data_IF_859467785415
#
_entry.id   IF_859467785415
#
_cell.length_a   1.000
_cell.length_b   1.000
_cell.length_c   1.000
_cell.angle_alpha   90.00
_cell.angle_beta   90.00
_cell.angle_gamma   90.00
#
_symmetry.space_group_name_H-M   'P 1'
#
loop_
_entity.id
_entity.type
_entity.pdbx_description
1 polymer ?
#
# COMPACT_ATOMS: atom_id res chain seq x y z
N UNK A 1 18.98 -8.58 11.52
CA UNK A 1 18.22 -7.57 12.04
C UNK A 1 19.34 -5.93 12.32
N UNK A 2 19.01 -5.09 10.92
CA UNK A 2 20.23 -4.56 10.76
C UNK A 2 18.79 -3.21 11.11
N UNK A 3 18.98 -1.89 12.26
CA UNK A 3 18.03 -1.40 12.34
C UNK A 3 17.75 -0.58 11.43
N UNK A 4 16.47 -0.54 10.49
CA UNK A 4 15.61 0.44 10.08
C UNK A 4 15.72 1.63 10.68
N UNK A 5 16.36 2.40 10.95
CA UNK A 5 16.51 3.48 11.26
C UNK A 5 15.32 4.38 10.38
N UNK A 6 13.96 4.48 11.23
CA UNK A 6 12.89 5.06 10.36
C UNK A 6 13.74 6.68 9.68
N UNK A 7 13.17 7.33 8.45
CA UNK A 7 13.83 8.35 8.29
C UNK A 7 13.41 9.48 8.95
N UNK A 8 14.72 10.04 9.53
CA UNK A 8 14.58 11.94 10.28
C UNK A 8 13.79 12.86 9.78
N UNK A 9 13.15 13.28 10.27
CA UNK A 9 12.24 14.41 9.87
C UNK A 9 12.90 15.10 10.35
N UNK A 10 13.42 16.72 9.86
CA UNK A 10 14.09 17.60 10.68
C UNK A 10 13.82 19.02 10.45
N UNK A 11 13.05 19.49 11.59
CA UNK A 11 12.00 20.64 11.52
C UNK A 11 13.09 21.87 12.54
N UNK A 12 13.61 23.10 11.07
CA UNK A 12 14.71 23.72 11.51
C UNK A 12 13.83 25.83 11.75
N UNK A 13 13.35 25.60 13.25
CA UNK A 13 12.56 27.27 13.14
C UNK A 13 13.17 27.89 13.59
N UNK A 14 12.76 29.27 13.72
CA UNK A 14 13.39 30.72 13.73
C UNK A 14 12.36 31.37 14.32
N UNK A 15 11.89 32.17 15.70
CA UNK A 15 10.48 32.94 15.65
C UNK A 15 10.95 33.48 17.05
N UNK A 16 9.79 34.53 17.56
CA UNK A 16 9.59 34.92 18.53
C UNK A 16 8.31 34.89 19.10
N UNK A 17 8.24 34.69 20.52
CA UNK A 17 6.60 34.85 21.76
C UNK A 17 7.06 36.08 22.29
N UNK A 18 5.79 36.60 22.39
CA UNK A 18 5.93 37.71 23.69
C UNK A 18 4.56 37.97 24.65
N UNK A 19 4.48 38.28 25.52
CA UNK A 19 2.96 38.29 26.34
C UNK A 19 3.33 37.61 27.72
N UNK A 20 2.31 37.40 28.45
CA UNK A 20 2.11 36.31 29.52
C UNK A 20 2.42 35.20 29.22
N UNK A 21 2.79 34.13 30.32
CA UNK A 21 2.33 32.98 30.11
C UNK A 21 1.53 32.22 29.86
N UNK A 22 0.23 33.03 29.52
CA UNK A 22 -1.06 32.49 28.93
C UNK A 22 -1.68 32.46 27.65
N UNK A 23 -1.80 31.31 26.67
CA UNK A 23 -1.76 30.96 25.67
C UNK A 23 -2.64 31.73 24.52
N UNK A 24 -3.66 32.21 25.43
CA UNK A 24 -4.54 33.43 24.93
C UNK A 24 -4.31 34.67 25.02
N UNK A 25 -3.32 35.26 25.36
CA UNK A 25 -2.57 36.59 25.51
C UNK A 25 -1.27 36.78 25.10
N UNK A 26 -0.69 35.16 24.28
CA UNK A 26 0.45 35.52 23.65
C UNK A 26 0.62 35.82 22.17
N UNK A 27 1.64 36.76 21.88
CA UNK A 27 1.72 36.70 20.29
C UNK A 27 3.20 36.79 19.58
N UNK A 28 3.42 36.58 18.53
CA UNK A 28 4.65 36.02 18.07
C UNK A 28 4.53 35.23 16.68
N UNK A 29 5.37 35.39 16.59
CA UNK A 29 5.86 34.92 14.71
C UNK A 29 7.09 33.38 14.63
N UNK A 30 6.99 32.59 14.01
CA UNK A 30 8.14 31.60 13.77
C UNK A 30 7.93 31.21 12.13
N UNK A 31 9.27 31.05 11.86
CA UNK A 31 9.35 30.86 10.37
C UNK A 31 10.08 28.82 10.60
N UNK A 32 9.14 28.35 9.85
CA UNK A 32 10.04 26.48 10.24
C UNK A 32 10.44 25.93 8.41
N UNK A 33 11.25 25.34 8.54
CA UNK A 33 11.56 24.39 7.12
C UNK A 33 11.77 23.37 7.78
N UNK A 34 11.59 22.16 6.85
CA UNK A 34 10.46 21.26 7.44
C UNK A 34 11.64 20.41 6.15
N UNK A 35 12.50 19.71 6.51
CA UNK A 35 13.83 18.65 5.41
C UNK A 35 13.45 16.98 6.04
N UNK A 36 13.35 16.39 5.11
CA UNK A 36 13.73 14.91 5.02
C UNK A 36 14.41 14.34 4.03
N UNK A 37 15.15 13.38 4.00
CA UNK A 37 15.51 12.39 2.96
C UNK A 37 15.07 12.22 2.16
N UNK A 38 13.69 11.54 2.51
CA UNK A 38 13.07 10.68 1.62
C UNK A 38 11.60 12.21 0.52
N UNK A 39 12.02 13.72 0.41
CA UNK A 39 11.79 14.13 -0.30
C UNK A 39 12.54 14.39 -1.35
N UNK A 40 12.58 13.37 -2.13
CA UNK A 40 13.42 13.34 -3.41
C UNK A 40 13.29 14.03 -4.24
N UNK A 41 14.20 14.84 -4.47
CA UNK A 41 14.46 16.04 -5.14
C UNK A 41 13.92 17.25 -5.14
N UNK A 42 12.91 17.06 -3.99
CA UNK A 42 11.82 18.07 -4.34
C UNK A 42 12.10 19.42 -3.30
N UNK A 43 12.99 19.17 -2.24
CA UNK A 43 13.24 20.70 -1.57
C UNK A 43 12.49 20.60 -0.21
N UNK A 44 12.49 21.87 0.44
CA UNK A 44 11.88 21.85 1.59
C UNK A 44 10.84 22.21 1.72
N UNK A 45 9.50 21.50 2.69
CA UNK A 45 8.25 22.06 3.05
C UNK A 45 8.49 23.27 3.68
N UNK A 46 8.60 24.41 4.09
CA UNK A 46 8.03 25.99 4.53
C UNK A 46 6.81 26.05 5.61
N UNK A 47 7.24 26.18 6.84
CA UNK A 47 5.84 26.65 7.50
C UNK A 47 6.24 28.10 8.24
N UNK A 48 5.40 28.77 7.99
CA UNK A 48 5.03 30.51 8.73
C UNK A 48 4.20 29.72 9.95
N UNK A 49 3.93 30.33 11.13
CA UNK A 49 2.82 30.46 12.43
C UNK A 49 3.23 31.97 12.94
N UNK A 50 2.00 32.69 12.98
CA UNK A 50 1.94 33.89 13.58
C UNK A 50 0.69 33.94 14.46
N UNK A 51 1.17 34.23 16.07
CA UNK A 51 -0.28 34.13 17.46
C UNK A 51 0.02 35.54 17.27
N UNK A 52 -1.42 36.36 17.27
CA UNK A 52 -1.55 37.46 17.92
C UNK A 52 -2.78 37.24 18.83
N UNK A 53 -2.57 37.61 20.16
CA UNK A 53 -3.94 37.81 21.31
C UNK A 53 -4.79 36.32 21.16
N UNK A 54 -3.74 35.45 21.35
CA UNK A 54 -4.70 33.93 21.03
C UNK A 54 -5.02 33.30 20.04
N UNK A 55 -5.46 34.02 18.58
CA UNK A 55 -5.47 33.95 17.73
C UNK A 55 -4.40 33.85 16.74
N UNK A 56 -4.06 32.17 16.27
CA UNK A 56 -3.11 31.45 15.43
C UNK A 56 -3.25 30.97 13.76
N UNK A 57 -1.88 31.98 13.25
CA UNK A 57 -2.34 31.69 11.46
C UNK A 57 -1.16 30.29 11.12
N UNK A 58 -1.41 29.47 11.06
CA UNK A 58 -0.27 28.61 10.27
C UNK A 58 -0.58 28.47 8.96
N UNK A 59 0.26 28.95 8.01
CA UNK A 59 0.57 28.62 6.72
C UNK A 59 1.72 27.54 6.14
N UNK A 60 1.47 26.61 5.64
CA UNK A 60 2.01 25.02 5.39
C UNK A 60 2.85 25.39 3.51
N UNK A 61 3.50 25.36 2.80
CA UNK A 61 4.05 25.22 1.50
C UNK A 61 4.93 24.52 0.73
N UNK A 62 5.05 23.61 0.03
CA UNK A 62 6.42 23.31 -0.42
C UNK A 62 6.69 24.25 -1.36
N UNK A 63 7.97 23.71 -1.91
CA UNK A 63 9.08 24.91 -3.09
C UNK A 63 7.82 24.90 -4.05
N UNK A 64 7.80 24.05 -4.87
CA UNK A 64 6.65 23.92 -6.23
C UNK A 64 5.13 24.87 -5.80
N UNK A 65 4.82 25.29 -4.56
CA UNK A 65 3.35 25.41 -4.07
C UNK A 65 2.52 24.58 -4.68
N UNK A 66 2.55 23.25 -4.89
CA UNK A 66 2.00 21.94 -5.21
C UNK A 66 1.51 21.59 -4.07
N UNK A 67 1.76 22.07 -3.08
CA UNK A 67 1.01 21.77 -1.55
C UNK A 67 1.13 23.13 -0.39
N UNK A 68 -0.33 23.35 -0.06
CA UNK A 68 -0.23 24.40 0.35
C UNK A 68 -1.66 24.01 1.55
N UNK A 69 -0.95 24.60 3.09
CA UNK A 69 -2.60 24.37 4.19
C UNK A 69 -2.00 25.54 4.76
N UNK A 70 -3.34 26.32 5.18
CA UNK A 70 -3.73 27.34 5.62
C UNK A 70 -4.90 26.97 6.97
N UNK A 71 -4.01 27.34 8.44
CA UNK A 71 -4.92 26.69 9.02
C UNK A 71 -5.23 27.96 10.35
N UNK A 72 -6.37 28.10 10.76
CA UNK A 72 -6.54 28.88 11.64
C UNK A 72 -7.06 28.71 13.18
N UNK A 73 -6.58 29.08 14.14
CA UNK A 73 -6.54 28.13 15.79
C UNK A 73 -7.25 29.02 16.67
N UNK A 74 -8.37 29.23 16.91
CA UNK A 74 -8.73 30.12 18.01
C UNK A 74 -8.81 29.49 19.84
N UNK A 75 -7.67 29.92 20.31
CA UNK A 75 -7.49 29.21 21.54
C UNK A 75 -7.94 30.64 22.77
N UNK A 76 -8.77 31.57 22.77
CA UNK A 76 -9.38 32.51 23.39
C UNK A 76 -10.54 32.47 22.83
N UNK A 77 -11.41 32.24 22.24
CA UNK A 77 -12.79 32.10 22.62
C UNK A 77 -13.58 30.73 21.64
N UNK A 78 -14.63 30.67 22.27
CA UNK A 78 -15.57 29.51 21.58
C UNK A 78 -15.64 29.42 19.50
N UNK A 79 -14.89 30.22 19.39
CA UNK A 79 -14.71 30.21 17.81
C UNK A 79 -14.55 29.17 16.99
N UNK A 80 -15.11 28.69 15.79
CA UNK A 80 -14.11 27.85 15.05
C UNK A 80 -13.20 27.75 14.87
N UNK A 81 -12.25 26.80 14.83
CA UNK A 81 -10.91 27.09 14.26
C UNK A 81 -10.99 26.23 12.33
N UNK A 82 -10.45 26.39 11.34
CA UNK A 82 -10.54 26.34 9.96
C UNK A 82 -9.03 25.77 9.72
N UNK A 83 -9.19 24.78 8.70
CA UNK A 83 -8.33 24.37 8.16
C UNK A 83 -8.75 24.50 6.35
N UNK A 84 -7.84 24.51 6.11
CA UNK A 84 -8.05 25.04 4.17
C UNK A 84 -6.20 24.36 3.97
N UNK A 85 -6.75 23.21 2.85
CA UNK A 85 -5.73 22.54 2.05
C UNK A 85 -6.19 22.75 0.62
N UNK A 86 -4.96 22.97 0.25
CA UNK A 86 -4.58 22.94 -1.51
C UNK A 86 -3.73 22.42 -1.99
N UNK A 87 -4.23 21.39 -2.86
CA UNK A 87 -3.65 20.36 -3.71
C UNK A 87 -3.39 20.67 -5.01
N UNK A 88 -2.34 21.23 -6.01
CA UNK A 88 -2.29 21.71 -7.13
C UNK A 88 -1.44 20.74 -7.64
N UNK A 89 -1.66 19.42 -8.39
CA UNK A 89 -0.93 18.63 -9.65
C UNK A 89 0.16 18.18 -7.78
N UNK A 90 -0.48 17.77 -7.30
CA UNK A 90 0.34 17.28 -5.96
C UNK A 90 0.72 15.86 -6.41
N UNK A 91 2.29 15.46 -6.01
CA UNK A 91 2.56 14.35 -6.79
C UNK A 91 3.18 14.07 -5.29
N UNK A 92 2.45 12.79 -4.26
CA UNK A 92 3.06 12.23 -3.09
C UNK A 92 3.91 11.48 -3.17
N UNK A 93 4.32 11.04 -4.06
CA UNK A 93 5.77 10.07 -4.60
C UNK A 93 6.87 11.06 -3.95
N UNK A 94 6.57 11.91 -4.12
CA UNK A 94 7.96 13.45 -4.24
C UNK A 94 7.98 13.48 -2.40
N UNK A 95 7.91 12.80 -1.63
CA UNK A 95 7.65 12.83 -0.42
C UNK A 95 7.30 10.73 0.04
N UNK A 96 6.87 10.40 -0.46
CA UNK A 96 6.81 8.60 -0.23
C UNK A 96 6.60 7.96 -1.37
N UNK A 97 7.83 7.34 -1.80
CA UNK A 97 7.92 6.46 -2.76
C UNK A 97 7.06 5.00 -3.52
N UNK A 98 6.15 4.82 -2.27
CA UNK A 98 5.02 4.14 -2.26
C UNK A 98 3.37 5.20 -2.90
N UNK A 99 3.69 6.29 -3.09
CA UNK A 99 2.81 7.47 -4.06
C UNK A 99 3.85 7.82 -5.37
N UNK A 100 4.67 7.16 -5.82
CA UNK A 100 5.25 7.25 -7.06
C UNK A 100 4.23 7.93 -8.21
N UNK A 101 3.65 7.43 -8.34
CA UNK A 101 2.46 7.18 -9.74
C UNK A 101 0.55 7.70 -8.86
N UNK A 102 0.80 8.48 -7.93
CA UNK A 102 -0.48 9.20 -7.96
C UNK A 102 -0.13 10.62 -7.60
N UNK A 103 -0.99 11.65 -8.40
CA UNK A 103 -1.43 12.84 -8.85
C UNK A 103 -2.52 13.43 -8.60
N UNK A 104 -2.77 14.42 -7.78
CA UNK A 104 -3.97 15.01 -7.45
C UNK A 104 -4.00 16.04 -7.02
N UNK A 105 -5.43 16.98 -7.95
CA UNK A 105 -6.07 18.66 -7.51
C UNK A 105 -7.22 18.31 -6.66
N UNK A 106 -6.76 19.06 -5.69
CA UNK A 106 -7.93 18.97 -4.33
C UNK A 106 -8.05 20.49 -3.97
N UNK A 107 -8.88 20.77 -3.30
CA UNK A 107 -9.63 21.70 -2.22
C UNK A 107 -9.94 21.54 -1.01
N UNK A 108 -9.98 20.96 -0.08
CA UNK A 108 -10.41 20.75 1.27
C UNK A 108 -10.74 21.92 2.35
N UNK A 109 -11.77 22.43 2.54
CA UNK A 109 -11.96 23.44 3.78
C UNK A 109 -12.58 22.40 4.62
N UNK A 110 -12.43 23.12 6.03
CA UNK A 110 -13.11 22.36 7.28
C UNK A 110 -12.49 23.40 8.41
N UNK A 111 -13.98 23.14 9.10
CA UNK A 111 -13.86 24.05 10.41
C UNK A 111 -14.68 23.36 11.41
N UNK A 112 -13.58 23.04 12.90
CA UNK A 112 -14.65 22.65 13.65
C UNK A 112 -13.85 23.76 15.03
N UNK A 113 -15.39 22.86 16.37
CA UNK A 113 -14.64 23.51 17.42
C UNK A 113 -13.55 23.22 18.00
N UNK A 114 -12.84 23.94 18.61
CA UNK A 114 -11.35 23.65 19.43
C UNK A 114 -11.31 22.37 20.31
N UNK A 115 -12.25 22.26 21.02
CA UNK A 115 -12.74 21.02 21.55
C UNK A 115 -13.04 19.04 20.16
N UNK A 116 -13.44 19.81 19.67
CA UNK A 116 -14.35 18.56 18.79
C UNK A 116 -13.85 18.85 17.52
N UNK A 117 -12.40 18.74 17.27
CA UNK A 117 -11.57 18.56 15.76
C UNK A 117 -12.07 17.43 15.15
N UNK A 118 -12.98 16.47 14.92
CA UNK A 118 -13.26 15.24 14.42
C UNK A 118 -14.88 15.45 13.97
N UNK A 119 -15.39 16.57 14.90
CA UNK A 119 -17.28 16.69 14.74
C UNK A 119 -17.64 18.04 13.67
N UNK A 120 -16.49 18.64 13.12
CA UNK A 120 -16.64 19.85 12.16
C UNK A 120 -17.62 19.74 10.72
N UNK A 121 -17.40 20.91 9.50
CA UNK A 121 -18.18 20.59 8.99
C UNK A 121 -17.22 21.42 7.45
N UNK A 122 -17.39 21.19 6.57
CA UNK A 122 -16.54 21.57 5.48
C UNK A 122 -16.59 20.62 4.34
N UNK A 123 -15.76 21.16 2.82
CA UNK A 123 -16.05 20.55 1.83
C UNK A 123 -14.89 20.09 1.10
N UNK A 124 -15.09 19.26 0.06
CA UNK A 124 -13.63 18.51 -0.46
C UNK A 124 -14.19 18.79 -1.94
N UNK A 125 -13.93 19.37 -2.81
CA UNK A 125 -13.49 19.66 -4.14
C UNK A 125 -12.37 18.97 -4.80
N UNK A 126 -12.68 17.90 -5.42
CA UNK A 126 -11.73 17.01 -5.95
C UNK A 126 -11.57 16.87 -7.87
N UNK A 127 -10.62 17.81 -8.08
CA UNK A 127 -10.85 18.14 -9.97
C UNK A 127 -9.82 17.59 -10.20
N UNK A 128 -8.63 16.39 -9.80
CA UNK A 128 -8.13 15.75 -10.77
C UNK A 128 -7.31 14.23 -9.59
N UNK A 129 -7.84 13.69 -9.32
CA UNK A 129 -6.97 12.15 -8.89
C UNK A 129 -6.64 11.02 -10.15
N UNK A 130 -5.55 10.81 -9.99
CA UNK A 130 -5.06 9.66 -11.08
C UNK A 130 -4.07 8.71 -10.30
N UNK A 131 -4.08 7.50 -10.49
CA UNK A 131 -3.48 6.95 -9.76
C UNK A 131 -2.36 5.58 -10.87
N UNK A 132 -1.52 4.68 -10.73
CA UNK A 132 -0.87 4.08 -11.60
C UNK A 132 0.33 4.35 -12.14
N UNK A 133 0.88 3.59 -12.63
CA UNK A 133 2.00 3.81 -13.50
C UNK A 133 1.90 4.09 -14.83
N UNK A 134 2.72 4.48 -15.72
CA UNK A 134 2.19 4.91 -17.04
C UNK A 134 2.94 3.19 -17.76
N UNK A 135 2.06 2.43 -18.67
CA UNK A 135 1.10 3.13 -19.54
C UNK A 135 -0.29 2.79 -18.75
N UNK A 136 -0.33 2.09 -17.37
CA UNK A 136 -1.31 1.48 -16.90
C UNK A 136 -2.27 2.69 -15.91
N UNK A 137 -2.13 3.82 -16.11
CA UNK A 137 -2.92 5.17 -15.37
C UNK A 137 -4.58 4.46 -15.58
N UNK A 138 -5.32 5.00 -14.00
CA UNK A 138 -6.49 5.89 -13.76
C UNK A 138 -6.52 7.21 -13.49
N UNK A 139 -7.29 7.36 -13.90
CA UNK A 139 -7.91 9.11 -14.17
C UNK A 139 -9.49 9.34 -13.63
N UNK A 140 -9.61 10.13 -12.53
CA UNK A 140 -10.96 10.17 -12.35
C UNK A 140 -11.74 11.36 -13.18
N UNK A 141 -13.07 10.46 -14.10
CA UNK A 141 -13.43 10.78 -15.13
C UNK A 141 -14.06 12.82 -15.07
N UNK A 142 -14.52 12.66 -14.12
CA UNK A 142 -15.16 13.99 -13.55
C UNK A 142 -15.10 14.57 -12.35
N UNK A 143 -14.39 15.65 -12.45
CA UNK A 143 -14.38 16.70 -11.04
C UNK A 143 -15.81 16.41 -10.25
N UNK A 144 -15.23 16.75 -8.84
CA UNK A 144 -16.37 15.94 -7.91
C UNK A 144 -16.17 16.56 -6.78
N UNK A 145 -18.11 17.30 -5.82
CA UNK A 145 -17.56 18.05 -4.99
C UNK A 145 -18.43 17.30 -4.04
N UNK A 146 -17.93 17.43 -3.02
CA UNK A 146 -18.93 17.26 -1.60
C UNK A 146 -18.68 17.56 -0.60
N UNK A 147 -19.59 17.45 0.69
CA UNK A 147 -19.73 18.55 1.72
C UNK A 147 -19.21 17.16 3.18
N UNK A 148 -18.27 17.30 4.18
CA UNK A 148 -18.24 16.96 5.30
C UNK A 148 -19.31 17.57 6.66
N UNK A 149 -20.00 16.51 6.80
CA UNK A 149 -21.46 17.36 8.22
C UNK A 149 -20.83 16.40 9.38
N UNK A 150 -20.19 17.37 10.63
CA UNK A 150 -20.09 16.85 11.77
C UNK A 150 -19.64 15.09 11.59
N UNK A 151 -17.97 16.09 10.78
CA UNK A 151 -16.63 14.55 11.01
C UNK A 151 -17.35 13.71 10.11
N UNK A 152 -18.66 13.55 9.15
CA UNK A 152 -18.92 12.70 8.47
C UNK A 152 -19.07 12.99 6.97
N UNK A 153 -18.90 12.04 6.19
CA UNK A 153 -18.84 12.64 4.38
C UNK A 153 -19.33 11.44 3.41
N UNK A 154 -20.35 11.83 3.07
CA UNK A 154 -20.83 11.11 1.88
C UNK A 154 -19.91 10.94 0.26
N UNK A 155 -19.41 10.34 0.02
CA UNK A 155 -18.08 10.46 -1.10
C UNK A 155 -19.76 9.86 -2.27
N UNK A 156 -19.55 10.64 -3.41
CA UNK A 156 -20.43 10.46 -4.65
C UNK A 156 -19.18 9.09 -5.37
N UNK A 157 -20.10 9.01 -6.31
CA UNK A 157 -19.72 8.05 -6.87
C UNK A 157 -18.55 8.30 -7.99
N UNK A 158 -16.96 7.76 -7.37
CA UNK A 158 -15.82 8.45 -8.24
C UNK A 158 -16.16 7.57 -9.10
N UNK A 159 -16.14 7.87 -10.58
CA UNK A 159 -15.44 7.03 -11.42
C UNK A 159 -13.96 7.32 -12.31
N UNK A 160 -13.85 5.84 -12.11
CA UNK A 160 -11.44 6.26 -12.64
C UNK A 160 -11.28 5.50 -13.39
N UNK A 161 -11.11 5.65 -14.93
CA UNK A 161 -10.95 5.49 -16.13
C UNK A 161 -9.51 5.35 -16.79
N UNK A 162 -9.10 4.18 -17.30
CA UNK A 162 -7.70 3.93 -17.83
C UNK A 162 -8.33 3.29 -19.58
N UNK A 163 -7.13 2.64 -19.93
CA UNK A 163 -7.22 2.10 -20.98
C UNK A 163 -7.72 0.87 -21.04
N UNK A 164 -7.28 -0.27 -20.34
CA UNK A 164 -8.04 -1.40 -19.70
C UNK A 164 -8.34 -1.40 -18.45
N UNK A 165 -9.15 -0.19 -17.59
CA UNK A 165 -9.26 0.05 -16.30
C UNK A 165 -10.74 0.60 -16.12
N UNK A 166 -11.48 0.54 -15.66
CA UNK A 166 -12.75 1.21 -15.25
C UNK A 166 -12.89 1.07 -13.78
N UNK A 167 -13.09 1.59 -12.55
CA UNK A 167 -13.39 1.54 -11.72
C UNK A 167 -14.09 2.61 -10.79
N UNK A 168 -15.71 2.19 -10.59
CA UNK A 168 -16.38 3.44 -9.29
C UNK A 168 -16.17 2.75 -7.75
N UNK A 169 -15.69 4.17 -7.42
CA UNK A 169 -15.58 3.76 -6.20
C UNK A 169 -16.97 5.08 -5.20
N UNK A 170 -17.63 4.82 -4.05
CA UNK A 170 -18.46 5.97 -3.64
C UNK A 170 -19.17 5.21 -2.12
N UNK A 171 -19.43 6.03 -1.72
CA UNK A 171 -19.91 5.30 0.12
C UNK A 171 -19.91 6.75 1.20
N UNK A 172 -19.75 6.38 1.85
CA UNK A 172 -19.68 7.28 3.34
C UNK A 172 -18.50 6.64 4.41
N UNK A 173 -17.79 7.97 4.88
CA UNK A 173 -17.20 7.88 5.54
C UNK A 173 -16.99 8.19 7.18
N UNK A 174 -17.04 8.18 8.33
CA UNK A 174 -16.89 9.20 9.16
C UNK A 174 -15.94 9.36 9.81
N UNK A 175 -14.94 10.30 10.77
CA UNK A 175 -14.10 10.53 11.22
C UNK A 175 -14.04 9.58 12.26
N UNK A 176 -12.80 8.59 12.75
CA UNK A 176 -12.48 7.74 13.61
C UNK A 176 -14.09 7.39 13.94
N UNK A 177 -14.91 6.31 12.81
CA UNK A 177 -15.95 6.10 13.03
C UNK A 177 -16.66 5.48 11.84
N UNK A 178 -17.82 4.72 11.71
CA UNK A 178 -18.08 4.02 10.57
C UNK A 178 -17.27 3.82 9.28
N UNK A 179 -17.32 2.99 8.67
CA UNK A 179 -17.00 3.18 6.87
C UNK A 179 -17.65 2.40 6.51
N UNK A 180 -18.13 2.63 5.10
CA UNK A 180 -19.11 2.13 4.45
C UNK A 180 -18.60 2.62 2.55
N UNK A 181 -18.26 1.98 1.90
CA UNK A 181 -17.63 2.32 0.66
C UNK A 181 -18.10 1.09 -0.02
N UNK A 182 -18.24 0.89 -1.14
CA UNK A 182 -18.13 0.12 -2.05
C UNK A 182 -17.28 0.78 -3.54
N UNK A 183 -16.71 -0.21 -3.88
CA UNK A 183 -15.89 -0.43 -5.26
C UNK A 183 -16.30 -1.53 -5.82
N UNK A 184 -16.62 -1.45 -7.87
CA UNK A 184 -17.13 -1.77 -8.73
C UNK A 184 -16.08 -1.64 -9.71
N UNK A 185 -15.70 -2.37 -10.27
CA UNK A 185 -14.91 -2.49 -11.93
C UNK A 185 -13.99 -3.42 -12.24
N UNK A 186 -13.14 -3.23 -12.72
CA UNK A 186 -12.30 -3.88 -13.73
C UNK A 186 -10.96 -3.05 -13.60
N UNK A 187 -9.29 -3.41 -13.56
CA UNK A 187 -8.63 -3.18 -13.17
C UNK A 187 -7.38 -4.03 -13.95
N UNK A 188 -6.30 -3.30 -14.53
CA UNK A 188 -5.17 -3.96 -14.81
C UNK A 188 -4.26 -4.02 -13.21
N UNK A 189 -3.48 -4.84 -13.75
CA UNK A 189 -2.83 -4.80 -11.96
C UNK A 189 -2.06 -4.42 -11.64
N UNK A 190 -1.36 -3.36 -12.70
CA UNK A 190 -0.10 -2.74 -12.96
C UNK A 190 -0.74 -1.46 -12.41
N UNK A 191 -1.74 -1.15 -12.21
CA UNK A 191 -2.12 -0.06 -11.93
C UNK A 191 -2.16 -0.09 -10.53
N UNK A 192 -2.31 -1.51 -9.47
CA UNK A 192 -2.29 -0.73 -8.12
C UNK A 192 -1.09 -1.90 -7.56
N UNK A 193 -0.17 -2.31 -8.23
CA UNK A 193 1.09 -2.97 -7.94
C UNK A 193 1.92 -2.08 -6.79
N UNK A 194 1.99 -0.66 -6.80
CA UNK A 194 2.96 0.04 -5.49
C UNK A 194 1.58 -0.20 -4.38
N UNK A 195 0.66 -0.56 -4.08
CA UNK A 195 -0.08 -1.47 -3.09
C UNK A 195 -0.19 -2.60 -2.28
N UNK A 196 1.13 -3.32 -3.60
CA UNK A 196 1.36 -4.70 -2.86
C UNK A 196 2.82 -4.98 -3.40
N UNK A 197 3.34 -4.62 -2.34
CA UNK A 197 4.94 -4.14 -1.97
C UNK A 197 6.05 -6.02 -2.19
N UNK A 198 4.97 -6.81 -1.83
CA UNK A 198 5.19 -7.93 -1.96
C UNK A 198 5.20 -8.69 -3.12
N UNK A 199 4.90 -8.07 -4.21
CA UNK A 199 4.75 -9.24 -5.63
C UNK A 199 5.21 -7.89 -6.60
N UNK A 200 6.61 -8.22 -7.00
CA UNK A 200 7.08 -7.74 -8.59
C UNK A 200 6.22 -8.09 -9.47
N UNK A 201 6.77 -6.66 -10.25
CA UNK A 201 6.23 -7.11 -11.71
C UNK A 201 4.26 -7.92 -11.55
N UNK A 202 3.42 -7.63 -10.41
CA UNK A 202 2.15 -7.65 -10.59
C UNK A 202 1.43 -7.40 -12.28
N UNK A 203 0.91 -7.96 -12.86
CA UNK A 203 0.06 -8.05 -14.03
C UNK A 203 -1.07 -8.90 -14.31
N UNK A 204 -1.77 -8.14 -15.17
CA UNK A 204 -2.89 -9.13 -15.63
C UNK A 204 -3.73 -8.41 -15.11
N UNK A 205 -5.19 -8.71 -15.23
CA UNK A 205 -6.66 -8.37 -14.98
C UNK A 205 -7.70 -8.68 -13.77
N UNK A 206 -7.96 -7.78 -12.97
CA UNK A 206 -8.68 -7.76 -11.94
C UNK A 206 -10.00 -7.67 -12.00
N UNK A 207 -11.14 -8.28 -11.99
CA UNK A 207 -12.62 -7.78 -11.91
C UNK A 207 -13.33 -8.05 -10.88
N UNK A 208 -13.46 -6.71 -9.81
CA UNK A 208 -13.96 -6.53 -8.45
C UNK A 208 -15.53 -6.04 -7.91
N UNK A 209 -15.95 -6.60 -7.32
CA UNK A 209 -17.09 -6.07 -6.72
C UNK A 209 -17.14 -6.34 -5.23
N UNK A 210 -16.90 -5.27 -4.25
CA UNK A 210 -16.74 -4.89 -3.02
C UNK A 210 -17.34 -4.08 -2.04
N UNK A 211 -17.35 -4.42 -1.22
CA UNK A 211 -18.17 -3.88 0.35
C UNK A 211 -16.61 -3.53 0.92
N UNK A 212 -16.86 -2.12 1.66
CA UNK A 212 -15.85 -1.77 2.86
C UNK A 212 -16.46 -1.42 3.84
N UNK A 213 -16.24 -1.84 5.15
CA UNK A 213 -17.31 -1.53 6.18
C UNK A 213 -15.78 -1.45 7.44
N UNK A 214 -17.02 -1.35 8.24
CA UNK A 214 -16.33 -1.10 10.24
C UNK A 214 -15.66 0.27 10.46
N UNK A 215 -14.62 0.36 10.59
CA UNK A 215 -13.53 1.73 10.99
C UNK A 215 -12.51 1.67 10.03
N UNK A 216 -11.64 3.09 10.10
CA UNK A 216 -10.77 3.20 9.04
C UNK A 216 -9.62 2.50 9.63
N UNK A 217 -9.10 2.26 11.13
CA UNK A 217 -8.57 1.44 11.30
C UNK A 217 -8.09 -0.23 11.31
N UNK A 218 -9.86 -0.40 11.48
CA UNK A 218 -10.26 -2.03 10.71
C UNK A 218 -11.08 -2.28 9.95
N UNK A 219 -10.71 -2.01 8.51
CA UNK A 219 -12.10 -2.08 7.67
C UNK A 219 -11.95 -3.38 7.47
N UNK A 220 -13.38 -3.75 6.91
CA UNK A 220 -13.65 -5.44 6.55
C UNK A 220 -14.45 -5.32 5.33
N UNK A 221 -13.85 -6.23 4.59
CA UNK A 221 -14.04 -6.42 2.82
C UNK A 221 -15.09 -7.39 2.74
N UNK A 222 -15.87 -7.12 2.13
CA UNK A 222 -16.41 -8.16 1.59
C UNK A 222 -17.53 -8.30 0.19
N UNK A 223 -17.10 -8.85 -0.68
CA UNK A 223 -16.96 -9.25 -2.14
C UNK A 223 -16.40 -10.78 -2.92
N UNK A 224 -16.23 -10.45 -4.27
CA UNK A 224 -15.84 -11.41 -5.14
C UNK A 224 -14.80 -10.73 -6.16
N UNK A 225 -13.83 -11.26 -6.47
CA UNK A 225 -12.27 -10.61 -7.07
C UNK A 225 -12.46 -11.77 -8.21
N UNK A 226 -12.51 -11.90 -9.42
CA UNK A 226 -12.29 -12.33 -10.31
C UNK A 226 -10.75 -12.05 -11.05
N UNK A 227 -9.68 -13.06 -10.82
CA UNK A 227 -8.44 -13.08 -11.75
C UNK A 227 -8.22 -13.81 -12.77
N UNK A 228 -8.14 -12.69 -13.90
CA UNK A 228 -7.66 -13.34 -15.32
C UNK A 228 -5.96 -13.13 -16.12
N UNK A 229 -5.67 -14.13 -16.55
CA UNK A 229 -3.88 -13.88 -17.17
C UNK A 229 -3.45 -12.93 -15.76
N UNK A 230 -3.38 -13.39 -14.96
CA UNK A 230 -2.50 -12.71 -13.56
C UNK A 230 -1.12 -13.06 -13.98
N UNK A 231 -0.01 -11.99 -13.35
CA UNK A 231 1.27 -12.61 -13.56
C UNK A 231 1.79 -12.15 -12.59
N UNK A 232 2.73 -12.66 -11.83
CA UNK A 232 3.37 -12.27 -10.80
C UNK A 232 5.14 -12.85 -10.72
N UNK A 233 5.87 -12.22 -9.77
CA UNK A 233 7.01 -12.81 -9.84
C UNK A 233 7.07 -12.69 -8.26
N UNK A 234 8.21 -13.71 -7.22
CA UNK A 234 8.19 -13.22 -6.20
C UNK A 234 10.02 -13.69 -6.28
N UNK A 235 10.66 -12.36 -5.83
CA UNK A 235 12.53 -12.26 -5.78
C UNK A 235 12.71 -13.57 -4.65
N UNK A 236 12.39 -13.12 -3.28
CA UNK A 236 13.30 -14.01 -2.26
C UNK A 236 12.83 -15.74 -2.67
N UNK A 237 12.17 -16.10 -3.46
CA UNK A 237 12.10 -17.84 -3.47
C UNK A 237 11.93 -18.05 -5.10
N UNK A 238 12.59 -17.25 -6.27
CA UNK A 238 12.74 -17.00 -7.55
C UNK A 238 11.06 -17.97 -8.53
N UNK A 239 10.00 -17.35 -7.65
CA UNK A 239 9.34 -18.37 -8.17
C UNK A 239 8.10 -17.26 -8.73
N UNK A 240 7.95 -17.63 -10.51
CA UNK A 240 7.42 -16.84 -11.27
C UNK A 240 6.03 -17.63 -11.53
N UNK A 241 4.81 -16.82 -11.58
CA UNK A 241 3.87 -17.26 -11.69
C UNK A 241 2.90 -16.31 -13.15
N UNK A 242 2.36 -17.17 -13.92
CA UNK A 242 1.49 -16.82 -15.17
C UNK A 242 -0.02 -17.51 -15.23
N UNK A 243 -0.63 -17.00 -16.37
CA UNK A 243 -1.57 -17.39 -16.83
C UNK A 243 -2.70 -17.74 -15.69
N UNK A 244 -2.21 -16.79 -13.98
CA UNK A 244 -3.17 -17.16 -13.21
C UNK A 244 -4.61 -16.97 -13.02
N UNK A 245 -5.86 -17.24 -13.35
CA UNK A 245 -7.18 -17.47 -13.16
C UNK A 245 -8.04 -18.23 -12.15
N UNK A 246 -8.96 -17.34 -11.58
CA UNK A 246 -9.61 -17.96 -10.15
C UNK A 246 -10.91 -16.81 -9.70
N UNK A 247 -11.29 -17.49 -8.84
CA UNK A 247 -12.21 -17.04 -8.13
C UNK A 247 -11.77 -16.61 -6.40
N UNK A 248 -12.02 -14.87 -6.19
CA UNK A 248 -11.91 -15.03 -4.97
C UNK A 248 -12.78 -14.77 -4.39
N UNK A 249 -13.58 -15.17 -3.06
CA UNK A 249 -14.73 -14.56 -2.40
C UNK A 249 -14.23 -13.70 -0.73
N UNK A 250 -14.13 -12.76 -0.93
CA UNK A 250 -13.82 -12.00 0.58
C UNK A 250 -14.44 -11.87 1.34
N UNK A 251 -14.58 -12.43 2.47
CA UNK A 251 -15.47 -12.43 3.49
C UNK A 251 -14.72 -11.57 5.03
N UNK A 252 -15.58 -10.77 6.01
CA UNK A 252 -14.84 -10.32 6.81
C UNK A 252 -13.90 -10.55 7.45
N UNK A 253 -13.54 -11.84 7.68
CA UNK A 253 -12.51 -12.03 8.08
C UNK A 253 -11.22 -12.94 7.49
N UNK A 254 -12.17 -13.63 6.59
CA UNK A 254 -10.93 -14.30 5.77
C UNK A 254 -11.56 -14.28 4.18
N UNK A 255 -10.63 -15.11 2.91
CA UNK A 255 -10.62 -14.94 1.70
C UNK A 255 -10.98 -16.81 1.51
N UNK A 256 -11.97 -16.85 0.49
CA UNK A 256 -12.80 -18.12 0.03
C UNK A 256 -12.00 -18.21 -0.97
N UNK A 257 -10.86 -19.19 -1.59
CA UNK A 257 -10.53 -19.73 -2.76
C UNK A 257 -11.20 -20.92 -3.18
N UNK A 258 -11.59 -20.53 -4.37
CA UNK A 258 -12.82 -21.70 -4.70
C UNK A 258 -11.88 -22.48 -5.92
N UNK A 259 -11.03 -21.68 -6.43
CA UNK A 259 -9.87 -22.38 -7.10
C UNK A 259 -9.34 -21.66 -8.09
N UNK A 260 -8.13 -21.53 -7.42
CA UNK A 260 -6.94 -20.87 -8.58
C UNK A 260 -6.33 -21.78 -9.49
N UNK A 261 -6.16 -21.44 -10.65
CA UNK A 261 -5.32 -22.31 -11.82
C UNK A 261 -4.30 -21.36 -12.44
N UNK A 262 -2.98 -21.98 -12.33
CA UNK A 262 -1.75 -21.38 -13.36
C UNK A 262 -1.10 -22.35 -13.76
N UNK A 263 0.14 -21.45 -14.32
CA UNK A 263 1.47 -21.71 -14.33
C UNK A 263 2.34 -21.30 -13.39
N UNK A 264 3.45 -22.04 -12.74
CA UNK A 264 4.52 -21.59 -12.12
C UNK A 264 5.64 -22.01 -11.72
N UNK A 265 6.65 -21.62 -12.58
CA UNK A 265 7.97 -21.80 -12.96
C UNK A 265 8.00 -22.87 -14.22
N UNK A 266 7.02 -23.08 -15.23
CA UNK A 266 6.57 -23.94 -15.82
C UNK A 266 5.85 -24.76 -15.85
N UNK A 267 5.63 -25.30 -14.60
CA UNK A 267 4.33 -26.55 -14.32
C UNK A 267 3.01 -26.37 -14.05
N UNK A 268 2.24 -27.31 -14.05
CA UNK A 268 0.86 -26.02 -13.91
C UNK A 268 0.51 -26.28 -12.34
N UNK A 269 -0.28 -25.54 -12.03
CA UNK A 269 -0.90 -25.44 -10.44
C UNK A 269 -2.02 -24.97 -10.11
N UNK A 270 -2.66 -25.74 -9.15
CA UNK A 270 -4.19 -25.55 -8.68
C UNK A 270 -4.50 -24.96 -7.43
N UNK A 271 -4.81 -24.44 -6.73
CA UNK A 271 -4.83 -23.93 -5.15
C UNK A 271 -6.72 -23.45 -4.80
N UNK A 272 -6.77 -24.16 -3.83
CA UNK A 272 -8.10 -24.05 -3.00
C UNK A 272 -8.00 -23.93 -1.75
N UNK A 273 -9.28 -23.32 -1.02
CA UNK A 273 -9.45 -23.30 -0.03
C UNK A 273 -9.50 -21.96 0.95
N UNK A 274 -9.54 -21.74 2.42
CA UNK A 274 -9.69 -20.27 2.85
C UNK A 274 -8.04 -19.89 3.84
N UNK A 275 -8.18 -18.22 3.25
CA UNK A 275 -7.38 -17.51 4.19
C UNK A 275 -7.80 -16.79 4.34
N UNK A 276 -7.23 -16.59 6.00
CA UNK A 276 -7.39 -15.87 7.07
C UNK A 276 -5.98 -14.89 6.94
N UNK A 277 -5.77 -13.21 6.13
CA UNK A 277 -5.05 -12.40 6.13
C UNK A 277 -4.17 -12.34 7.55
N UNK A 278 -5.37 -11.82 8.46
CA UNK A 278 -4.54 -11.25 9.37
C UNK A 278 -4.60 -12.55 11.04
N UNK A 279 -4.88 -13.52 10.32
CA UNK A 279 -4.53 -14.51 11.37
C UNK A 279 -4.06 -16.12 10.66
N UNK A 280 -2.59 -16.20 9.95
CA UNK A 280 -2.58 -17.18 8.78
C UNK A 280 -2.80 -18.39 9.58
N UNK A 281 -2.45 -18.52 10.90
CA UNK A 281 -2.46 -19.58 11.60
C UNK A 281 -3.78 -20.21 11.12
N UNK A 282 -4.69 -19.93 11.15
CA UNK A 282 -6.45 -20.36 10.94
C UNK A 282 -6.57 -20.59 9.09
N UNK A 283 -5.41 -20.64 8.58
CA UNK A 283 -5.79 -20.43 6.84
C UNK A 283 -5.39 -22.04 6.63
N UNK A 284 -6.52 -22.63 5.69
CA UNK A 284 -5.78 -23.91 5.25
C UNK A 284 -6.21 -23.50 3.46
N UNK A 285 -4.91 -24.00 3.22
CA UNK A 285 -4.76 -23.85 1.76
C UNK A 285 -4.30 -24.99 1.21
N UNK A 286 -4.64 -25.83 0.09
CA UNK A 286 -4.32 -27.01 -0.63
C UNK A 286 -3.89 -26.46 -1.88
N UNK A 287 -2.33 -27.09 -2.45
CA UNK A 287 -2.20 -26.29 -3.61
C UNK A 287 -1.38 -27.93 -4.32
N UNK A 288 -2.09 -28.41 -5.53
CA UNK A 288 -1.64 -29.22 -6.76
C UNK A 288 -0.77 -28.50 -7.62
N UNK A 289 0.54 -29.44 -8.03
CA UNK A 289 1.13 -29.46 -8.63
C UNK A 289 1.92 -30.25 -9.63
N UNK A 290 2.15 -30.22 -10.74
CA UNK A 290 2.40 -30.61 -11.74
C UNK A 290 3.78 -30.14 -12.81
N UNK A 291 5.18 -30.60 -12.65
CA UNK A 291 6.13 -30.49 -13.53
C UNK A 291 6.57 -28.74 -12.90
N UNK A 292 6.85 -28.43 -11.55
CA UNK A 292 7.20 -27.13 -11.55
C UNK A 292 8.67 -27.45 -11.55
N UNK A 293 9.54 -26.50 -12.20
CA UNK A 293 10.95 -26.58 -11.90
C UNK A 293 11.34 -25.91 -10.72
N UNK A 294 12.36 -25.48 -9.80
CA UNK A 294 12.59 -24.98 -9.10
C UNK A 294 14.86 -25.34 -9.24
N UNK A 295 15.08 -23.82 -9.86
CA UNK A 295 16.11 -23.73 -9.75
C UNK A 295 16.99 -23.13 -8.47
N UNK A 296 18.35 -23.08 -8.96
CA UNK A 296 19.27 -23.03 -7.80
C UNK A 296 19.05 -22.87 -6.72
N UNK A 297 18.58 -24.16 -6.45
CA UNK A 297 18.31 -25.16 -5.05
C UNK A 297 19.59 -25.51 -4.59
N UNK A 298 20.74 -24.93 -4.18
CA UNK A 298 22.08 -25.31 -3.86
C UNK A 298 23.07 -25.43 -5.36
N UNK A 299 22.62 -24.81 -6.20
CA UNK A 299 23.46 -25.54 -7.87
C UNK A 299 22.65 -26.81 -8.19
N UNK A 300 21.76 -26.87 -7.88
CA UNK A 300 20.44 -27.80 -8.37
C UNK A 300 19.30 -27.40 -9.13
N UNK A 301 18.85 -27.56 -10.05
CA UNK A 301 17.57 -27.96 -11.06
C UNK A 301 16.96 -28.82 -10.58
N UNK A 302 15.48 -29.00 -10.19
CA UNK A 302 14.56 -29.94 -10.01
C UNK A 302 13.63 -29.90 -10.32
N UNK A 303 12.98 -30.67 -11.12
CA UNK A 303 11.24 -30.76 -11.48
C UNK A 303 10.60 -31.74 -10.40
N UNK A 304 9.60 -31.25 -10.13
CA UNK A 304 9.01 -31.81 -8.47
C UNK A 304 7.25 -31.98 -9.35
N UNK A 305 6.82 -32.79 -8.65
CA UNK A 305 5.03 -32.61 -8.76
C UNK A 305 4.41 -32.82 -6.96
N UNK A 306 3.34 -33.01 -6.97
CA UNK A 306 3.11 -32.75 -5.83
C UNK A 306 1.63 -32.45 -5.28
N UNK A 307 1.45 -32.62 -3.79
CA UNK A 307 0.31 -31.64 -3.51
C UNK A 307 1.05 -31.27 -1.73
N UNK A 308 0.37 -30.32 -1.61
CA UNK A 308 0.83 -29.58 -0.33
C UNK A 308 -1.02 -28.85 -0.06
N UNK A 309 -0.21 -29.05 1.42
CA UNK A 309 -1.58 -28.64 2.43
C UNK A 309 -0.81 -27.65 3.63
N UNK A 310 -1.57 -26.06 3.71
CA UNK A 310 -0.94 -25.36 4.68
C UNK A 310 -2.24 -25.51 5.51
N UNK A 311 -1.88 -25.94 6.52
CA UNK A 311 -3.13 -25.80 8.10
C UNK A 311 -2.62 -25.27 8.82
N UNK A 312 -3.68 -25.15 9.75
CA UNK A 312 -3.32 -25.01 11.38
C UNK A 312 -2.17 -26.43 11.73
N UNK A 313 -1.78 -25.94 13.20
CA UNK A 313 -0.86 -26.81 13.94
C UNK A 313 -1.09 -26.50 15.51
N UNK A 314 -1.09 -27.42 16.11
CA UNK A 314 -1.37 -27.40 17.52
C UNK A 314 -0.67 -26.34 18.60
N UNK A 315 0.99 -26.18 17.65
CA UNK A 315 1.60 -25.55 18.41
C UNK A 315 1.50 -23.50 17.64
N UNK A 316 0.13 -23.42 17.17
CA UNK A 316 0.08 -22.10 16.50
C UNK A 316 0.74 -21.69 15.83
N UNK A 317 1.76 -22.07 15.29
CA UNK A 317 2.32 -22.17 13.49
C UNK A 317 1.78 -22.82 12.70
N UNK A 318 1.54 -22.09 11.51
CA UNK A 318 1.06 -22.87 10.58
C UNK A 318 2.05 -24.08 9.93
N UNK A 319 0.99 -25.24 9.86
CA UNK A 319 1.84 -26.59 9.25
C UNK A 319 1.83 -26.89 7.45
N UNK A 320 3.08 -26.83 6.87
CA UNK A 320 3.26 -27.09 5.58
C UNK A 320 3.25 -28.74 5.87
N UNK A 321 2.37 -29.60 5.44
CA UNK A 321 2.19 -31.01 4.88
C UNK A 321 1.58 -31.65 3.46
N UNK A 322 2.06 -32.72 2.80
CA UNK A 322 1.83 -33.46 2.20
C UNK A 322 3.15 -34.29 1.45
N UNK A 323 2.99 -34.23 -0.35
CA UNK A 323 3.72 -35.06 -0.76
C UNK A 323 4.20 -34.63 -2.30
N UNK A 324 5.80 -34.53 -1.69
CA UNK A 324 6.18 -34.23 -3.11
C UNK A 324 7.18 -34.91 -4.07
N UNK A 325 7.09 -35.42 -5.06
CA UNK A 325 7.53 -36.25 -5.95
C UNK A 325 8.77 -35.22 -6.89
N UNK A 326 10.22 -35.73 -6.95
CA UNK A 326 10.76 -35.35 -7.79
C UNK A 326 10.64 -36.15 -9.20
N UNK A 327 10.47 -35.35 -10.22
CA UNK A 327 10.47 -36.30 -11.43
C UNK A 327 11.34 -36.50 -12.18
N UNK A 328 12.33 -35.39 -11.93
CA UNK A 328 13.95 -34.70 -12.41
C UNK A 328 14.77 -33.99 -11.41
N UNK A 329 16.03 -34.33 -11.58
CA UNK A 329 17.21 -33.43 -11.00
C UNK A 329 18.58 -33.87 -11.36
N UNK A 330 18.86 -32.17 -11.97
CA UNK A 330 20.45 -32.19 -12.57
C UNK A 330 20.87 -31.30 -11.28
N UNK A 331 21.94 -32.06 -11.11
CA UNK A 331 23.16 -31.22 -10.30
C UNK A 331 24.69 -30.90 -10.38
N UNK A 332 24.82 -29.50 -10.41
CA UNK A 332 25.73 -28.89 -11.47
C UNK A 332 27.03 -28.81 -9.94
N UNK A 333 27.57 -29.66 -10.08
CA UNK A 333 28.95 -29.80 -9.15
C UNK A 333 30.08 -29.23 -9.91
N UNK A 334 30.81 -27.98 -10.05
CA UNK A 334 32.20 -27.72 -10.55
C UNK A 334 33.77 -28.27 -9.61
N UNK A 335 33.82 -29.21 -10.66
CA UNK A 335 35.11 -29.90 -10.54
C UNK A 335 36.20 -29.50 -10.59
N UNK A 336 37.21 -29.24 -9.60
CA UNK A 336 37.97 -28.92 -9.53
C UNK A 336 38.94 -29.69 -9.74
N UNK A 337 39.48 -30.30 -11.21
CA UNK A 337 40.04 -30.66 -11.87
C UNK A 337 41.79 -30.79 -10.82
N UNK A 338 42.60 -29.64 -10.74
CA UNK A 338 43.57 -29.32 -10.26
C UNK A 338 43.34 -30.04 -9.10
N UNK A 339 42.38 -29.61 -7.79
CA UNK A 339 42.48 -30.24 -6.47
C UNK A 339 42.02 -31.61 -6.62
N UNK A 340 41.45 -32.79 -7.07
CA UNK A 340 41.45 -33.86 -7.43
C UNK A 340 42.91 -34.30 -8.07
N UNK A 341 43.51 -34.13 -8.67
CA UNK A 341 44.79 -34.70 -9.29
C UNK A 341 46.34 -33.88 -8.12
N UNK A 342 46.11 -32.33 -7.82
CA UNK A 342 46.68 -32.75 -6.35
C UNK A 342 46.51 -33.53 -5.17
N UNK A 343 44.93 -33.92 -4.85
CA UNK A 343 45.07 -35.46 -3.94
C UNK A 343 45.42 -36.62 -4.25
N UNK A 344 45.12 -36.86 -5.58
CA UNK A 344 45.95 -38.36 -6.32
C UNK A 344 46.78 -38.32 -6.27
N UNK A 345 47.92 -36.99 -6.56
CA UNK A 345 49.50 -37.38 -6.32
C UNK A 345 49.87 -37.63 -4.96
N UNK A 346 48.80 -37.07 -3.95
CA UNK A 346 49.72 -36.53 -2.90
C UNK A 346 49.37 -38.17 -2.34
N UNK A 347 48.29 -39.09 -2.93
CA UNK A 347 48.19 -40.58 -2.41
C UNK A 347 49.34 -41.38 -2.94
N UNK A 348 49.46 -41.20 -4.18
CA UNK A 348 50.49 -42.21 -4.51
C UNK A 348 52.06 -41.63 -4.58
N UNK A 349 52.28 -40.54 -4.02
CA UNK A 349 53.67 -40.45 -3.63
C UNK A 349 53.35 -40.28 -1.89
N UNK A 350 53.14 -40.85 -1.40
CA UNK A 350 53.22 -41.11 0.31
C UNK A 350 53.40 -42.51 0.31
N UNK A 351 54.30 -43.26 0.13
CA UNK A 351 55.05 -44.41 0.45
C UNK A 351 54.17 -45.29 1.59
#
# INVERSE_FOLDING_TARGET
PEDEQSPKIWINGKGSLSGPLKIDHLSGSADFEILSPLFANQGSITATAKLSDGEGVLSIKNQLNSLQLNALFNFSSSNFNSIDLELNSFRPGEYDESFDCVDVTSKISYSYSPSKLLEGNGSIALSRFSFGCAPYKLSLQNPQQWKITQGATKIPALEFIGDDSNVILGGSITANGPVNLNADGSLHLDSIAYLLPNFDDIRGFAKASLNISGTTDAPQFEGKVILSEAEFYIEDINLSAEKIAGELVLRKDNIEVSEITGIVNGGNVSTYGTVFPFALERSNIRAQFEGIELDNIENTSIIASGSLMLGPADNGDPTLSGIITIDNAEFEKKLDISAILGELSSAILKP
#
